data_IF_569138863050
#
_entry.id   IF_569138863050
#
_cell.length_a   1.000
_cell.length_b   1.000
_cell.length_c   1.000
_cell.angle_alpha   90.00
_cell.angle_beta   90.00
_cell.angle_gamma   90.00
#
_symmetry.space_group_name_H-M   'P 1'
#
loop_
_entity.id
_entity.type
_entity.pdbx_description
1 polymer ?
#
# COMPACT_ATOMS: atom_id res chain seq x y z
N UNK A 1 54.17 4.96 37.70
CA UNK A 1 53.46 4.25 37.76
C UNK A 1 51.74 4.85 37.20
N UNK A 2 52.46 6.37 36.90
CA UNK A 2 50.82 6.54 36.23
C UNK A 2 50.45 7.25 35.07
N UNK A 3 51.79 6.69 34.10
CA UNK A 3 51.21 6.84 32.76
C UNK A 3 50.84 5.84 31.91
N UNK A 4 50.74 4.44 32.58
CA UNK A 4 50.15 3.02 31.78
C UNK A 4 48.57 3.19 32.20
N UNK A 5 48.33 4.14 33.34
CA UNK A 5 46.79 4.41 33.85
C UNK A 5 45.98 5.13 32.62
N UNK A 6 46.76 6.24 32.24
CA UNK A 6 46.23 7.05 31.19
C UNK A 6 46.14 7.01 29.86
N UNK A 7 46.88 6.07 29.35
CA UNK A 7 46.65 4.97 28.37
C UNK A 7 45.59 4.01 28.25
N UNK A 8 45.00 3.30 29.05
CA UNK A 8 44.30 3.04 28.92
C UNK A 8 42.86 3.65 28.86
N UNK A 9 42.63 4.57 29.74
CA UNK A 9 41.44 5.05 29.65
C UNK A 9 40.89 5.93 28.56
N UNK A 10 42.27 6.50 28.18
CA UNK A 10 41.85 7.17 26.47
C UNK A 10 41.31 6.24 25.44
N UNK A 11 41.45 4.87 25.49
CA UNK A 11 41.49 3.69 24.56
C UNK A 11 39.88 2.94 24.68
N UNK A 12 39.78 3.35 26.07
CA UNK A 12 37.93 2.82 26.29
C UNK A 12 37.56 3.59 25.91
N UNK A 13 37.39 5.14 25.97
CA UNK A 13 36.93 6.13 25.85
C UNK A 13 36.24 6.32 24.39
N UNK A 14 37.29 5.64 23.47
CA UNK A 14 37.03 6.05 22.00
C UNK A 14 36.69 4.96 21.58
N UNK A 15 36.47 3.71 21.94
CA UNK A 15 35.95 2.25 22.01
C UNK A 15 34.20 2.37 21.96
N UNK A 16 33.88 3.35 23.15
CA UNK A 16 32.63 3.61 23.79
C UNK A 16 31.85 4.46 23.06
N UNK A 17 32.75 5.64 22.10
CA UNK A 17 31.83 6.92 21.42
C UNK A 17 31.73 6.03 20.15
N UNK A 18 32.82 4.90 19.61
CA UNK A 18 32.53 4.47 18.20
C UNK A 18 31.04 3.89 18.26
N UNK A 19 31.08 3.02 19.63
CA UNK A 19 30.06 2.04 19.32
C UNK A 19 29.03 2.81 19.53
N UNK A 20 28.93 3.62 20.32
CA UNK A 20 27.01 4.47 20.30
C UNK A 20 26.82 5.26 19.18
N UNK A 21 28.15 5.68 18.00
CA UNK A 21 27.66 6.20 17.08
C UNK A 21 27.02 5.01 16.37
N UNK A 22 27.47 3.83 16.01
CA UNK A 22 26.97 2.62 15.31
C UNK A 22 25.30 2.43 15.19
N UNK A 23 24.74 2.68 16.76
CA UNK A 23 23.02 2.69 17.14
C UNK A 23 22.23 3.55 16.19
N UNK A 24 22.07 4.66 15.78
CA UNK A 24 21.28 5.19 15.16
C UNK A 24 21.04 5.05 13.83
N UNK A 25 21.98 3.98 13.01
CA UNK A 25 21.24 3.45 12.08
C UNK A 25 19.72 2.72 11.88
N UNK A 26 18.87 3.56 12.38
CA UNK A 26 17.45 3.63 12.22
C UNK A 26 16.97 3.28 11.14
N UNK A 27 15.53 2.32 10.91
CA UNK A 27 15.03 2.10 9.49
C UNK A 27 15.05 3.11 8.57
N UNK A 28 15.66 3.78 8.31
CA UNK A 28 15.62 4.89 6.91
C UNK A 28 14.53 4.23 6.23
N UNK A 29 13.15 5.11 5.88
CA UNK A 29 12.06 4.28 4.73
C UNK A 29 13.23 4.18 3.30
N UNK A 30 12.64 3.42 2.76
CA UNK A 30 12.98 2.97 1.20
C UNK A 30 12.91 4.37 0.68
N UNK A 31 14.16 4.95 0.21
CA UNK A 31 14.73 5.85 -0.93
C UNK A 31 13.46 6.18 -2.22
N UNK A 32 13.49 5.05 -2.69
CA UNK A 32 12.83 4.80 -3.98
C UNK A 32 11.43 5.09 -3.47
N UNK A 33 10.40 4.60 -2.67
CA UNK A 33 9.48 4.90 -2.42
C UNK A 33 8.91 6.12 -1.74
N UNK A 34 9.86 6.82 -1.17
CA UNK A 34 9.94 8.26 -0.76
C UNK A 34 10.02 8.92 -1.98
N UNK A 35 10.63 8.64 -3.17
CA UNK A 35 11.08 9.62 -4.25
C UNK A 35 9.36 9.18 -4.87
N UNK A 36 8.98 8.04 -5.26
CA UNK A 36 7.39 7.95 -5.71
C UNK A 36 6.48 8.68 -5.03
N UNK A 37 6.39 8.40 -3.82
CA UNK A 37 5.37 9.42 -3.22
C UNK A 37 5.25 10.56 -2.96
N UNK A 38 6.62 11.26 -2.92
CA UNK A 38 6.70 12.48 -3.21
C UNK A 38 6.68 13.22 -4.89
N UNK A 39 6.85 12.46 -5.65
CA UNK A 39 6.18 12.64 -7.33
C UNK A 39 5.21 12.29 -7.39
N UNK A 40 3.84 11.72 -6.70
CA UNK A 40 2.60 11.70 -6.77
C UNK A 40 1.65 12.74 -7.57
N UNK A 41 1.60 13.78 -6.57
CA UNK A 41 1.10 14.76 -7.28
C UNK A 41 1.36 15.33 -8.43
N UNK A 42 2.27 14.89 -8.82
CA UNK A 42 2.57 15.44 -10.23
C UNK A 42 1.81 14.46 -11.28
N UNK A 43 1.96 12.96 -11.11
CA UNK A 43 1.29 11.79 -11.49
C UNK A 43 -0.01 12.37 -11.23
N UNK A 44 -0.48 12.31 -10.35
CA UNK A 44 -2.12 12.37 -10.37
C UNK A 44 -2.48 13.75 -11.09
N UNK A 45 -2.00 14.89 -11.46
CA UNK A 45 -2.63 16.06 -12.05
C UNK A 45 -3.07 15.74 -13.42
N UNK A 46 -2.37 14.63 -13.74
CA UNK A 46 -3.09 13.98 -15.26
C UNK A 46 -4.08 13.70 -15.45
N UNK A 47 -5.03 13.02 -13.79
CA UNK A 47 -5.78 12.03 -14.09
C UNK A 47 -7.31 13.26 -13.77
N UNK A 48 -7.91 12.74 -14.87
CA UNK A 48 -9.80 13.45 -14.65
C UNK A 48 -10.79 12.30 -14.06
N UNK A 49 -11.57 12.33 -12.98
CA UNK A 49 -12.79 11.77 -12.52
C UNK A 49 -13.73 11.30 -14.62
N UNK A 50 -14.04 10.28 -14.88
CA UNK A 50 -14.39 10.02 -16.61
C UNK A 50 -13.33 9.47 -16.97
N UNK A 51 -11.76 9.32 -16.53
CA UNK A 51 -11.23 9.01 -17.56
C UNK A 51 -11.43 7.47 -17.21
N UNK A 52 -10.81 6.82 -19.09
CA UNK A 52 -10.72 5.31 -18.91
C UNK A 52 -9.56 4.46 -18.01
N UNK A 53 -10.41 3.21 -16.96
CA UNK A 53 -9.09 2.70 -16.43
C UNK A 53 -7.71 2.48 -16.95
N UNK A 54 -7.73 1.82 -18.12
CA UNK A 54 -6.69 1.53 -18.78
C UNK A 54 -5.62 3.01 -18.43
N UNK A 55 -6.17 4.41 -19.22
CA UNK A 55 -5.38 5.36 -19.03
C UNK A 55 -4.90 5.93 -17.93
N UNK A 56 -5.76 5.71 -17.03
CA UNK A 56 -5.81 6.11 -15.25
C UNK A 56 -4.25 5.37 -14.90
N UNK A 57 -4.46 3.93 -15.11
CA UNK A 57 -3.17 2.90 -14.87
C UNK A 57 -2.23 3.28 -15.66
N UNK A 58 -2.24 3.44 -16.56
CA UNK A 58 -0.54 3.65 -16.97
C UNK A 58 -0.15 5.02 -16.43
N UNK A 59 -0.52 5.89 -16.45
CA UNK A 59 -0.25 7.22 -15.74
C UNK A 59 0.33 6.81 -14.43
N UNK A 60 -0.93 6.02 -13.87
CA UNK A 60 -0.03 5.64 -12.31
C UNK A 60 1.11 4.90 -12.18
N UNK A 61 1.45 3.94 -13.07
CA UNK A 61 2.29 3.10 -13.20
C UNK A 61 3.64 3.93 -13.66
N UNK A 62 3.90 4.50 -14.35
CA UNK A 62 5.21 5.49 -14.32
C UNK A 62 5.70 5.64 -12.78
N UNK A 63 4.75 5.91 -11.93
CA UNK A 63 5.41 6.30 -10.50
C UNK A 63 5.34 5.25 -9.51
N UNK A 64 4.43 3.99 -9.64
CA UNK A 64 4.22 3.36 -8.85
C UNK A 64 4.70 1.55 -9.34
N UNK A 65 5.41 1.49 -10.18
CA UNK A 65 5.86 0.52 -10.42
C UNK A 65 7.13 -0.28 -9.73
N UNK A 66 8.19 1.51 -9.66
CA UNK A 66 9.28 1.29 -8.95
C UNK A 66 8.76 0.94 -7.08
N UNK A 67 7.93 1.03 -7.12
CA UNK A 67 7.61 0.50 -5.17
C UNK A 67 7.97 -1.26 -5.33
N UNK A 68 8.03 -1.31 -4.36
CA UNK A 68 8.34 -3.21 -3.97
C UNK A 68 7.07 -3.29 -4.14
N UNK A 69 6.75 -5.07 -4.00
CA UNK A 69 5.33 -5.52 -3.69
C UNK A 69 4.77 -5.74 -2.36
N UNK A 70 5.67 -5.53 -1.92
CA UNK A 70 5.50 -5.65 -0.12
C UNK A 70 4.87 -4.75 0.73
N UNK A 71 5.11 -2.99 -0.23
CA UNK A 71 4.70 -1.71 -0.08
C UNK A 71 3.26 -1.74 -1.04
N UNK A 72 3.03 -2.59 -1.44
CA UNK A 72 1.93 -2.19 -2.56
C UNK A 72 0.62 -2.69 -1.70
N UNK A 73 -0.68 -2.85 -2.20
CA UNK A 73 -1.81 -3.19 -2.01
C UNK A 73 -2.52 -3.64 -3.36
N UNK A 74 -3.10 -4.98 -3.45
CA UNK A 74 -3.82 -5.56 -4.18
C UNK A 74 -5.09 -4.79 -4.62
N UNK A 75 -5.49 -4.69 -5.90
CA UNK A 75 -6.77 -3.93 -5.76
C UNK A 75 -7.85 -5.46 -5.62
N UNK A 76 -9.33 -4.57 -4.89
CA UNK A 76 -10.36 -4.96 -4.79
C UNK A 76 -11.59 -5.04 -5.90
N UNK A 77 -12.18 -5.44 -6.21
CA UNK A 77 -12.89 -6.24 -7.13
C UNK A 77 -14.32 -6.52 -6.56
N UNK A 78 -15.28 -6.23 -7.43
CA UNK A 78 -16.53 -6.75 -6.64
C UNK A 78 -18.18 -6.23 -7.54
N UNK A 79 -18.84 -6.97 -7.13
CA UNK A 79 -20.17 -6.30 -8.50
C UNK A 79 -21.33 -5.50 -7.24
N UNK A 80 -21.69 -4.08 -7.28
CA UNK A 80 -22.52 -3.63 -6.68
C UNK A 80 -23.50 -3.10 -7.60
N UNK A 81 -24.74 -3.45 -7.20
CA UNK A 81 -26.33 -3.00 -8.17
C UNK A 81 -25.79 -3.73 -9.79
N UNK A 82 -25.21 -4.68 -9.50
CA UNK A 82 -25.31 -5.67 -11.15
C UNK A 82 -23.68 -4.66 -11.93
N UNK A 83 -23.04 -3.15 -11.01
CA UNK A 83 -22.25 -2.55 -12.17
C UNK A 83 -20.76 -3.52 -11.29
N UNK A 84 -19.38 -3.66 -12.14
CA UNK A 84 -18.41 -3.91 -11.91
C UNK A 84 -17.76 -3.33 -10.80
N UNK A 85 -17.28 -3.02 -10.01
CA UNK A 85 -16.70 -1.78 -9.05
C UNK A 85 -15.08 -2.61 -8.98
N UNK A 86 -14.32 -1.60 -9.08
CA UNK A 86 -12.83 -2.34 -9.11
C UNK A 86 -12.45 -0.78 -8.07
N UNK A 87 -11.27 -1.27 -7.77
CA UNK A 87 -10.84 -0.34 -6.73
C UNK A 87 -8.94 -0.51 -6.51
N UNK A 88 -8.36 0.51 -7.23
CA UNK A 88 -7.13 0.38 -7.62
C UNK A 88 -6.65 0.85 -6.10
N UNK A 89 -5.60 0.56 -5.34
CA UNK A 89 -4.59 1.20 -4.24
C UNK A 89 -3.34 1.69 -4.25
N UNK A 90 -3.01 3.22 -4.78
CA UNK A 90 -1.59 4.03 -4.74
C UNK A 90 -1.28 4.02 -3.75
N UNK A 91 0.30 4.02 -3.86
CA UNK A 91 0.77 4.23 -2.44
C UNK A 91 0.85 5.70 -2.45
N UNK A 92 0.68 6.40 -1.41
CA UNK A 92 0.60 8.31 -1.44
C UNK A 92 1.28 8.33 -0.09
N UNK A 93 1.55 7.95 1.10
CA UNK A 93 2.26 8.09 1.59
C UNK A 93 3.03 7.04 2.47
N UNK A 94 3.70 7.45 3.64
CA UNK A 94 4.74 6.96 4.59
C UNK A 94 4.33 6.91 5.87
N UNK A 95 3.80 5.89 6.29
CA UNK A 95 3.84 5.91 7.54
C UNK A 95 5.12 5.50 8.93
N UNK A 96 5.51 6.20 9.67
CA UNK A 96 6.13 5.46 10.61
C UNK A 96 6.21 4.67 11.25
N UNK A 97 7.01 3.64 10.50
CA UNK A 97 6.95 2.05 11.54
C UNK A 97 6.63 0.97 9.74
N UNK A 98 6.79 1.46 8.66
CA UNK A 98 6.97 0.40 7.65
C UNK A 98 5.59 0.02 7.60
N UNK A 99 4.41 -0.15 8.11
CA UNK A 99 3.24 -0.49 7.79
C UNK A 99 2.22 -0.21 6.90
N UNK A 100 1.22 -1.03 6.12
CA UNK A 100 0.70 -0.58 5.16
C UNK A 100 -0.76 -0.18 5.98
N UNK A 101 -0.86 0.86 6.27
CA UNK A 101 -1.79 1.58 7.02
C UNK A 101 -2.32 2.07 5.81
N UNK A 102 -4.19 1.87 6.14
CA UNK A 102 -4.83 3.24 4.98
C UNK A 102 -4.69 4.27 4.66
N UNK A 103 -3.74 4.81 5.58
CA UNK A 103 -3.49 6.55 5.49
C UNK A 103 -2.47 6.45 4.43
N UNK A 104 -1.60 5.38 4.18
CA UNK A 104 -0.50 5.37 3.20
C UNK A 104 -0.89 5.14 1.38
N UNK A 105 -2.15 4.83 1.16
CA UNK A 105 -3.06 4.80 0.41
C UNK A 105 -3.93 5.86 0.06
N UNK A 106 -4.22 6.17 -1.25
CA UNK A 106 -4.96 6.46 -2.40
C UNK A 106 -5.68 5.49 -2.75
N UNK A 107 -7.49 5.52 -2.52
CA UNK A 107 -8.22 4.98 -3.40
C UNK A 107 -8.16 5.16 -5.03
N UNK A 108 -8.49 4.68 -5.79
CA UNK A 108 -8.78 5.12 -7.38
C UNK A 108 -10.21 3.83 -7.07
N UNK A 109 -11.23 4.30 -7.45
CA UNK A 109 -12.74 4.11 -8.07
C UNK A 109 -13.25 4.10 -9.65
N UNK A 110 -13.02 2.48 -9.87
CA UNK A 110 -13.36 2.44 -11.34
C UNK A 110 -14.90 1.84 -10.99
N UNK A 111 -15.79 1.98 -12.02
CA UNK A 111 -17.30 1.37 -12.45
C UNK A 111 -17.59 1.24 -13.77
N UNK A 112 -17.43 0.06 -14.34
CA UNK A 112 -17.36 -0.54 -15.79
C UNK A 112 -16.18 0.10 -16.64
N UNK A 113 -15.11 0.18 -15.73
CA UNK A 113 -13.64 0.79 -16.45
C UNK A 113 -13.63 2.17 -16.77
N UNK A 114 -14.37 2.85 -16.00
CA UNK A 114 -14.25 4.12 -16.09
C UNK A 114 -13.91 5.11 -14.67
N UNK A 115 -13.41 5.45 -14.49
CA UNK A 115 -12.90 6.19 -13.18
C UNK A 115 -14.03 7.55 -12.35
N UNK A 116 -14.45 6.99 -11.57
CA UNK A 116 -15.70 7.77 -10.65
C UNK A 116 -15.28 8.53 -9.76
N UNK A 117 -14.13 7.94 -9.07
CA UNK A 117 -13.67 8.88 -7.27
C UNK A 117 -12.52 8.65 -6.96
N UNK A 118 -11.78 9.14 -6.54
CA UNK A 118 -10.15 9.02 -5.99
C UNK A 118 -10.10 9.73 -4.62
N UNK A 119 -9.36 8.76 -4.02
CA UNK A 119 -9.71 8.64 -2.15
C UNK A 119 -10.88 8.56 -1.87
N UNK A 120 -10.46 8.47 -0.16
CA UNK A 120 -11.48 7.97 0.72
C UNK A 120 -13.27 8.90 0.56
N UNK A 121 -13.45 9.38 0.30
CA UNK A 121 -14.57 10.21 -0.25
C UNK A 121 -16.01 9.32 -0.10
N UNK A 122 -15.84 8.28 -1.41
CA UNK A 122 -16.61 7.37 -2.17
C UNK A 122 -16.45 6.50 -1.31
N UNK A 123 -15.21 5.84 -0.59
CA UNK A 123 -15.24 4.39 0.33
C UNK A 123 -14.99 5.07 1.97
N UNK A 124 -16.46 5.31 2.38
CA UNK A 124 -16.39 5.37 3.67
C UNK A 124 -15.45 3.94 4.56
N UNK A 125 -14.33 4.32 5.02
CA UNK A 125 -13.09 3.41 5.31
C UNK A 125 -13.71 1.91 6.12
N UNK A 126 -14.66 1.66 6.23
CA UNK A 126 -15.50 0.69 6.99
C UNK A 126 -16.20 0.17 6.24
N UNK A 127 -17.59 1.44 6.30
CA UNK A 127 -18.61 0.58 5.95
C UNK A 127 -18.90 0.12 4.03
N UNK A 128 -17.90 0.69 3.30
CA UNK A 128 -18.20 0.29 2.08
C UNK A 128 -17.52 -1.54 1.69
N UNK A 129 -16.14 -1.04 2.00
CA UNK A 129 -15.23 -2.48 2.12
C UNK A 129 -15.87 -4.22 2.83
N UNK A 130 -16.57 -3.72 4.39
CA UNK A 130 -16.59 -4.46 4.86
C UNK A 130 -18.53 -5.28 4.01
N UNK A 131 -19.05 -4.36 3.37
CA UNK A 131 -20.52 -4.92 2.54
C UNK A 131 -20.09 -5.46 1.34
N UNK A 132 -18.83 -5.10 1.12
CA UNK A 132 -18.39 -5.68 -0.40
C UNK A 132 -18.15 -7.24 0.14
N UNK A 133 -16.85 -7.23 1.28
CA UNK A 133 -16.57 -8.50 1.70
C UNK A 133 -17.47 -9.52 1.96
N UNK A 134 -18.64 -8.85 2.46
CA UNK A 134 -20.01 -9.64 2.99
C UNK A 134 -20.37 -10.24 1.55
N UNK A 135 -20.78 -9.05 0.89
CA UNK A 135 -21.13 -9.62 -0.63
C UNK A 135 -20.61 -10.94 -1.28
N UNK A 136 -19.18 -10.53 -1.26
CA UNK A 136 -18.81 -12.01 -1.83
C UNK A 136 -18.83 -12.99 -0.67
N UNK A 137 -18.67 -13.19 0.32
CA UNK A 137 -18.82 -14.15 1.24
C UNK A 137 -20.25 -14.37 1.22
N UNK A 138 -21.82 -14.12 1.24
CA UNK A 138 -22.91 -14.26 0.41
C UNK A 138 -23.01 -15.05 -0.46
N UNK A 139 -22.05 -14.37 -1.92
CA UNK A 139 -21.75 -15.16 -3.51
C UNK A 139 -21.47 -16.34 -3.46
N UNK A 140 -20.77 -17.01 -2.44
CA UNK A 140 -19.71 -17.63 -2.59
C UNK A 140 -20.25 -19.59 -2.07
N UNK A 141 -21.46 -19.21 -1.93
CA UNK A 141 -21.56 -20.45 -1.06
C UNK A 141 -23.42 -21.02 -1.99
N UNK A 142 -23.14 -20.74 -3.37
CA UNK A 142 -24.23 -21.66 -4.34
C UNK A 142 -22.97 -22.48 -5.07
N UNK A 143 -21.94 -23.03 -4.78
CA UNK A 143 -21.59 -24.01 -5.40
C UNK A 143 -21.83 -25.65 -5.00
N UNK A 144 -22.75 -25.99 -6.14
CA UNK A 144 -22.96 -27.30 -7.01
C UNK A 144 -23.13 -28.55 -6.00
N UNK A 145 -23.70 -29.04 -5.01
CA UNK A 145 -24.13 -30.11 -4.37
C UNK A 145 -25.40 -30.90 -4.95
N UNK A 146 -25.62 -30.89 -6.02
CA UNK A 146 -26.56 -31.27 -6.70
C UNK A 146 -26.27 -32.15 -8.42
N UNK A 147 -24.89 -32.95 -8.38
CA UNK A 147 -25.09 -33.91 -9.48
C UNK A 147 -24.25 -34.97 -8.65
N UNK A 148 -24.70 -36.12 -7.27
CA UNK A 148 -24.17 -37.74 -7.41
C UNK A 148 -25.32 -38.03 -7.30
N UNK A 149 -25.80 -38.77 -7.46
CA UNK A 149 -26.94 -39.49 -7.45
C UNK A 149 -27.98 -39.82 -8.59
N UNK A 150 -27.94 -40.71 -9.30
CA UNK A 150 -28.36 -42.12 -9.64
C UNK A 150 -28.04 -42.66 -10.96
N UNK A 151 -27.23 -43.78 -10.40
CA UNK A 151 -27.00 -44.93 -11.98
C UNK A 151 -26.73 -46.60 -10.84
N UNK A 152 -28.42 -46.78 -10.77
CA UNK A 152 -28.85 -47.86 -10.57
C UNK A 152 -29.26 -48.41 -12.21
#
# INVERSE_FOLDING_TARGET
MNQLLQLTCHKVGIVALVVAVLSVAGCAPNPVTQKAVADYKSVASQISIGDAREHVLAILQTNQQVIPSYFKRQPERYLSYGEQVEIHFVRTGLSSGGSNNDDDFTPYVFKNDVLVSVGWTYVSKTDFLDKAREAISAGGVKQDQDVVGDRR
#
